data_IF_430260509394
#
_entry.id   IF_430260509394
#
_cell.length_a   1.000
_cell.length_b   1.000
_cell.length_c   1.000
_cell.angle_alpha   90.00
_cell.angle_beta   90.00
_cell.angle_gamma   90.00
#
_symmetry.space_group_name_H-M   'P 1'
#
loop_
_entity.id
_entity.type
_entity.pdbx_description
1 polymer ?
#
# COMPACT_ATOMS: atom_id res chain seq x y z
N UNK A 1 6.41 9.63 2.26
CA UNK A 1 6.96 8.66 1.30
C UNK A 1 8.37 8.17 0.80
N UNK A 2 9.16 9.22 1.55
CA UNK A 2 10.53 9.45 1.25
C UNK A 2 11.42 8.61 2.23
N UNK A 3 10.69 7.99 2.87
CA UNK A 3 11.72 6.19 3.94
C UNK A 3 12.32 5.66 3.26
N UNK A 4 13.77 5.39 3.05
CA UNK A 4 13.94 4.25 2.11
C UNK A 4 13.76 3.01 2.92
N UNK A 5 13.06 2.64 4.29
CA UNK A 5 12.69 1.62 4.43
C UNK A 5 11.52 1.29 4.28
N UNK A 6 10.41 2.28 3.91
CA UNK A 6 9.27 1.87 3.23
C UNK A 6 9.16 1.41 2.06
N UNK A 7 10.37 1.78 0.72
CA UNK A 7 10.46 1.68 -0.04
C UNK A 7 11.32 -0.15 -0.28
N UNK A 8 12.29 -0.33 0.70
CA UNK A 8 12.60 -1.37 0.62
C UNK A 8 11.77 -2.56 0.93
N UNK A 9 11.05 -2.50 2.07
CA UNK A 9 9.70 -3.85 2.53
C UNK A 9 8.44 -3.98 1.56
N UNK A 10 8.19 -2.70 0.39
CA UNK A 10 7.41 -2.37 -0.74
C UNK A 10 7.79 -3.62 -1.63
N UNK A 11 9.44 -3.09 -1.99
CA UNK A 11 10.20 -3.98 -3.45
C UNK A 11 10.28 -5.07 -3.03
N UNK A 12 10.52 -5.75 -1.84
CA UNK A 12 10.73 -6.91 -1.19
C UNK A 12 9.74 -8.08 -1.49
N UNK A 13 8.81 -7.14 -1.24
CA UNK A 13 7.42 -8.36 -1.26
C UNK A 13 6.84 -7.74 -2.17
N UNK A 14 6.38 -6.53 -3.33
CA UNK A 14 5.43 -6.53 -3.92
C UNK A 14 6.23 -6.61 -5.69
N UNK A 15 7.93 -6.15 -5.33
CA UNK A 15 8.68 -6.03 -6.79
C UNK A 15 8.46 -4.30 -6.82
N UNK A 16 9.00 -3.68 -7.90
CA UNK A 16 9.45 -2.26 -7.90
C UNK A 16 7.39 -2.13 -8.78
N UNK A 17 7.52 -0.41 -8.42
CA UNK A 17 6.10 -0.44 -9.03
C UNK A 17 4.99 -0.46 -8.57
N UNK A 18 4.93 -0.48 -7.29
CA UNK A 18 3.74 -0.94 -6.20
C UNK A 18 2.87 0.76 -5.87
N UNK A 19 2.04 0.64 -5.65
CA UNK A 19 0.78 1.81 -4.98
C UNK A 19 0.62 2.10 -3.82
N UNK A 20 0.69 2.96 -3.02
CA UNK A 20 0.68 2.80 -1.29
C UNK A 20 -0.85 4.06 -1.46
N UNK A 21 -1.53 4.01 -0.67
CA UNK A 21 -2.68 4.19 0.09
C UNK A 21 -2.32 4.39 1.98
N UNK A 22 -2.85 5.31 2.29
CA UNK A 22 -2.74 5.81 3.44
C UNK A 22 -3.78 6.48 4.57
N UNK A 23 -4.08 5.85 5.67
CA UNK A 23 -5.04 6.30 6.24
C UNK A 23 -4.28 6.77 8.26
N UNK A 24 -5.14 8.04 8.64
CA UNK A 24 -4.52 7.79 9.67
C UNK A 24 -5.61 6.93 10.36
N UNK A 25 -5.75 6.66 11.18
CA UNK A 25 -6.22 5.76 12.24
C UNK A 25 -6.45 6.61 13.93
N UNK A 26 -7.24 6.93 14.35
CA UNK A 26 -7.13 7.21 15.61
C UNK A 26 -8.26 6.14 16.62
N UNK A 27 -7.83 5.82 17.72
CA UNK A 27 -8.53 4.84 18.42
C UNK A 27 -8.49 5.88 19.80
N UNK A 28 -9.63 6.24 20.24
CA UNK A 28 -9.59 6.93 21.27
C UNK A 28 -9.64 5.65 22.75
N UNK A 29 -9.85 5.86 23.98
CA UNK A 29 -9.59 5.34 25.20
C UNK A 29 -11.15 4.96 25.13
N UNK A 30 -11.32 3.63 25.22
CA UNK A 30 -13.10 3.10 25.30
C UNK A 30 -13.16 1.78 24.15
N UNK A 31 -12.05 2.28 22.69
CA UNK A 31 -12.77 1.92 20.90
C UNK A 31 -11.97 0.43 21.68
N UNK A 32 -12.73 -0.45 21.21
CA UNK A 32 -13.49 -1.58 21.16
C UNK A 32 -12.64 -2.50 20.03
N UNK A 33 -12.22 -3.85 20.70
CA UNK A 33 -11.05 -4.55 19.00
C UNK A 33 -12.66 -4.65 18.21
N UNK A 34 -11.44 -4.89 16.86
CA UNK A 34 -11.94 -5.62 15.82
C UNK A 34 -12.36 -6.91 15.98
N UNK A 35 -13.39 -7.48 15.30
CA UNK A 35 -13.56 -8.81 15.07
C UNK A 35 -12.40 -9.41 13.71
N UNK A 36 -11.66 -10.64 14.48
CA UNK A 36 -10.67 -11.34 13.44
C UNK A 36 -10.90 -11.33 11.94
N UNK A 37 -9.80 -10.91 11.32
CA UNK A 37 -10.75 -10.69 9.29
C UNK A 37 -9.24 -10.91 8.94
N UNK A 38 -9.41 -11.40 7.47
CA UNK A 38 -8.68 -10.87 6.22
C UNK A 38 -9.27 -9.49 5.66
N UNK A 39 -8.10 -8.74 4.88
CA UNK A 39 -8.06 -7.70 4.14
C UNK A 39 -8.11 -7.98 2.97
N UNK A 40 -8.08 -7.33 2.39
CA UNK A 40 -7.89 -6.83 0.55
C UNK A 40 -8.84 -8.02 -0.31
N UNK A 41 -8.97 -7.77 -1.52
CA UNK A 41 -9.78 -8.51 -2.72
C UNK A 41 -10.75 -9.23 -1.97
N UNK A 42 -10.94 -10.24 -1.54
CA UNK A 42 -12.00 -10.99 -0.90
C UNK A 42 -12.01 -10.71 0.28
N UNK A 43 -11.28 -10.19 1.20
CA UNK A 43 -11.71 -10.30 2.36
C UNK A 43 -12.91 -9.62 2.88
N UNK A 44 -13.62 -8.60 2.07
CA UNK A 44 -14.80 -7.81 2.46
C UNK A 44 -15.83 -8.25 1.79
N UNK A 45 -15.45 -9.43 1.00
CA UNK A 45 -16.77 -10.68 0.41
C UNK A 45 -17.51 -11.46 0.91
N UNK A 46 -18.89 -11.86 0.56
CA UNK A 46 -19.62 -12.85 1.39
C UNK A 46 -18.75 -14.52 1.02
N UNK A 47 -19.10 -15.31 1.67
CA UNK A 47 -18.10 -16.46 1.65
C UNK A 47 -18.82 -17.01 -0.07
N UNK A 48 -20.35 -16.53 -0.91
CA UNK A 48 -20.69 -17.26 -2.18
C UNK A 48 -19.77 -16.50 -2.80
N UNK A 49 -19.40 -15.12 -2.77
CA UNK A 49 -18.89 -14.42 -4.02
C UNK A 49 -17.51 -15.29 -3.97
N UNK A 50 -17.17 -15.25 -2.68
CA UNK A 50 -15.20 -16.02 -2.31
C UNK A 50 -15.81 -17.42 -3.26
N UNK A 51 -16.33 -18.15 -2.83
CA UNK A 51 -16.50 -19.34 -3.47
C UNK A 51 -16.52 -19.36 -4.87
N UNK A 52 -17.04 -18.18 -5.42
CA UNK A 52 -16.91 -18.40 -6.95
C UNK A 52 -15.27 -17.80 -7.91
N UNK A 53 -14.50 -17.71 -6.82
CA UNK A 53 -13.05 -17.77 -7.70
C UNK A 53 -12.48 -18.70 -7.55
N UNK A 54 -11.32 -19.72 -8.47
CA UNK A 54 -11.21 -20.60 -7.95
C UNK A 54 -9.64 -20.30 -7.03
N UNK A 55 -9.65 -21.40 -6.27
CA UNK A 55 -8.53 -21.53 -5.08
C UNK A 55 -7.34 -20.71 -5.36
N UNK A 56 -6.72 -21.00 -6.18
CA UNK A 56 -5.07 -20.05 -6.32
C UNK A 56 -5.37 -18.97 -7.16
N UNK A 57 -6.28 -18.45 -7.35
CA UNK A 57 -6.75 -17.25 -7.12
C UNK A 57 -7.18 -16.35 -5.71
N UNK A 58 -7.54 -16.99 -5.18
CA UNK A 58 -7.92 -16.09 -3.91
C UNK A 58 -6.52 -16.70 -2.45
N UNK A 59 -5.61 -17.78 -2.80
CA UNK A 59 -4.16 -17.53 -2.56
C UNK A 59 -3.97 -16.62 -3.27
N UNK A 60 -3.41 -16.08 -4.32
CA UNK A 60 -2.45 -15.34 -5.43
C UNK A 60 -2.89 -14.11 -5.28
N UNK A 61 -4.07 -13.73 -4.55
CA UNK A 61 -4.70 -12.21 -3.80
C UNK A 61 -4.01 -12.01 -2.85
N UNK A 62 -3.16 -12.68 -2.01
CA UNK A 62 -2.62 -12.44 -0.45
C UNK A 62 -1.66 -11.80 -0.57
N UNK A 63 -0.92 -12.40 -2.12
CA UNK A 63 0.80 -11.72 -2.50
C UNK A 63 0.81 -10.50 -3.60
N UNK A 64 -0.54 -10.44 -3.68
CA UNK A 64 -0.61 -8.73 -4.79
C UNK A 64 -0.38 -7.34 -3.72
N UNK A 65 -0.90 -7.94 -2.35
CA UNK A 65 -1.05 -6.76 -1.33
C UNK A 65 0.14 -6.85 -0.50
N UNK A 66 -0.04 -5.52 0.41
CA UNK A 66 0.86 -5.47 1.45
C UNK A 66 0.62 -4.48 2.81
N UNK A 67 -0.07 -5.34 3.83
CA UNK A 67 -0.28 -3.79 4.93
C UNK A 67 0.42 -3.63 5.87
N UNK A 68 0.94 -2.21 6.29
CA UNK A 68 1.42 -2.14 7.17
C UNK A 68 0.88 -0.93 8.37
N UNK A 69 1.14 -0.72 9.24
CA UNK A 69 1.07 0.66 10.13
C UNK A 69 2.36 1.62 10.64
N UNK A 70 2.42 2.65 10.48
CA UNK A 70 3.27 3.11 11.49
C UNK A 70 2.52 4.20 12.30
N UNK A 71 3.63 4.27 13.54
CA UNK A 71 2.79 4.25 14.97
C UNK A 71 3.54 5.49 15.62
N UNK A 72 2.48 6.88 15.44
CA UNK A 72 2.62 8.24 15.37
C UNK A 72 2.45 8.13 17.22
N UNK A 73 1.93 7.37 17.99
CA UNK A 73 2.33 7.46 19.27
C UNK A 73 2.53 6.62 20.09
N UNK A 74 3.32 6.00 21.33
CA UNK A 74 3.70 5.20 21.57
C UNK A 74 2.36 3.95 22.22
N UNK A 75 2.81 2.55 21.15
CA UNK A 75 1.73 1.67 21.84
C UNK A 75 1.47 0.61 22.66
N UNK A 76 1.68 1.25 23.70
CA UNK A 76 1.39 -0.45 24.93
C UNK A 76 0.33 -1.14 24.79
N UNK A 77 0.34 -2.47 25.12
CA UNK A 77 -0.14 -3.32 24.83
C UNK A 77 -1.86 -3.21 25.17
N UNK A 78 -2.08 -2.12 26.06
CA UNK A 78 -3.44 -1.50 26.65
C UNK A 78 -3.71 -0.54 25.55
N UNK A 79 -3.27 -0.10 25.16
CA UNK A 79 -3.85 0.83 23.75
C UNK A 79 -4.30 0.33 22.77
N UNK A 80 -4.03 -1.48 22.66
CA UNK A 80 -4.77 -2.40 21.96
C UNK A 80 -4.49 -2.23 20.46
N UNK A 81 -2.68 -2.36 19.98
CA UNK A 81 -2.10 -2.91 18.99
C UNK A 81 -2.70 -3.70 18.30
N UNK A 82 -2.59 -3.73 17.08
CA UNK A 82 -3.34 -4.76 16.46
C UNK A 82 -2.50 -6.31 16.49
N UNK A 83 -3.57 -7.19 16.81
CA UNK A 83 -3.67 -8.48 17.45
C UNK A 83 -3.41 -9.53 15.67
N UNK A 84 -2.44 -10.64 15.49
CA UNK A 84 -1.85 -11.12 14.84
C UNK A 84 -2.33 -12.42 14.64
N UNK A 85 -2.59 -13.04 14.31
CA UNK A 85 -2.15 -14.98 14.15
C UNK A 85 -1.75 -15.46 13.34
N UNK A 86 -0.38 -15.39 13.50
CA UNK A 86 1.07 -16.01 13.38
C UNK A 86 0.76 -17.70 12.08
N UNK A 87 1.54 -17.45 11.48
CA UNK A 87 0.94 -18.16 10.05
C UNK A 87 -0.42 -18.35 9.31
N UNK A 88 -1.43 -18.16 9.90
CA UNK A 88 -2.49 -18.25 9.50
C UNK A 88 -2.82 -17.78 8.11
N UNK A 89 -1.89 -17.01 7.76
CA UNK A 89 -2.09 -16.40 5.78
C UNK A 89 -1.42 -17.88 5.50
N UNK A 90 -1.00 -18.87 5.44
CA UNK A 90 -0.67 -20.21 5.29
C UNK A 90 -1.80 -21.10 5.04
N UNK A 91 -2.92 -20.91 5.72
CA UNK A 91 -4.18 -21.57 5.62
C UNK A 91 -4.98 -21.09 3.92
N UNK A 92 -5.13 -22.48 3.35
CA UNK A 92 -5.86 -22.27 2.07
C UNK A 92 -6.96 -21.58 1.58
N UNK A 93 -7.90 -22.45 2.86
CA UNK A 93 -9.51 -22.15 2.49
C UNK A 93 -9.83 -20.58 3.54
N UNK A 94 -8.72 -19.34 3.96
CA UNK A 94 -8.53 -18.67 5.24
C UNK A 94 -9.70 -17.62 4.58
N UNK A 95 -10.28 -17.29 3.29
CA UNK A 95 -11.13 -16.46 3.11
C UNK A 95 -12.26 -16.92 3.00
N UNK A 96 -12.73 -17.89 3.42
CA UNK A 96 -14.00 -18.65 3.54
C UNK A 96 -13.87 -18.91 4.79
N UNK A 97 -12.97 -19.00 5.41
CA UNK A 97 -12.78 -19.61 6.92
C UNK A 97 -13.62 -18.75 8.35
N UNK A 98 -12.60 -17.76 7.87
CA UNK A 98 -12.38 -16.75 9.41
C UNK A 98 -13.60 -15.73 10.07
N UNK A 99 -14.88 -15.92 8.87
CA UNK A 99 -15.90 -15.82 9.78
C UNK A 99 -17.00 -16.98 10.64
N UNK A 100 -16.05 -18.08 10.22
CA UNK A 100 -16.60 -19.22 11.28
C UNK A 100 -16.02 -19.04 12.91
N UNK A 101 -17.03 -19.35 13.88
CA UNK A 101 -17.32 -19.19 14.70
C UNK A 101 -15.62 -19.37 15.67
N UNK A 102 -14.96 -21.22 15.43
CA UNK A 102 -14.43 -22.08 15.53
C UNK A 102 -12.64 -21.32 15.38
N UNK A 103 -12.92 -20.43 14.25
CA UNK A 103 -11.35 -19.54 13.79
C UNK A 103 -11.68 -18.41 14.59
N UNK A 104 -12.48 -17.88 14.87
CA UNK A 104 -12.95 -16.73 15.77
C UNK A 104 -12.16 -16.83 17.47
N UNK A 105 -12.67 -18.18 17.64
CA UNK A 105 -12.53 -18.73 19.02
C UNK A 105 -10.89 -19.38 19.30
N UNK A 106 -10.20 -19.29 18.00
CA UNK A 106 -9.19 -19.86 17.93
C UNK A 106 -7.82 -18.72 17.92
N UNK A 107 -8.47 -17.57 17.00
CA UNK A 107 -7.81 -16.37 17.25
C UNK A 107 -7.72 -15.73 18.36
N UNK A 108 -8.67 -15.65 19.07
CA UNK A 108 -8.89 -14.83 20.66
C UNK A 108 -7.85 -15.95 21.55
N UNK A 109 -7.39 -16.85 21.30
CA UNK A 109 -6.96 -17.71 22.45
C UNK A 109 -4.87 -17.65 21.55
N UNK A 110 -4.87 -17.49 20.48
CA UNK A 110 -3.42 -17.49 19.84
C UNK A 110 -3.03 -16.22 19.29
N UNK A 111 -4.06 -15.38 19.30
CA UNK A 111 -2.89 -14.13 18.55
C UNK A 111 -2.23 -13.53 19.45
N UNK A 112 -1.50 -12.99 18.72
CA UNK A 112 -0.55 -12.15 19.77
C UNK A 112 -0.74 -10.17 19.30
N UNK A 113 0.21 -10.27 19.66
CA UNK A 113 0.34 -8.32 19.91
C UNK A 113 1.23 -7.78 20.15
N UNK A 114 2.20 -6.93 19.35
CA UNK A 114 3.33 -6.11 19.40
C UNK A 114 2.93 -5.29 19.92
N UNK A 115 3.58 -4.77 21.17
CA UNK A 115 3.96 -3.44 21.51
C UNK A 115 4.51 -2.35 20.30
N UNK A 116 4.31 -0.92 20.42
CA UNK A 116 5.34 0.06 19.23
C UNK A 116 5.56 1.00 19.67
N UNK A 117 6.61 0.99 19.37
CA UNK A 117 7.21 3.21 19.91
C UNK A 117 6.88 3.81 18.66
N UNK A 118 6.99 5.30 19.23
CA UNK A 118 6.50 5.75 18.15
C UNK A 118 7.40 5.80 16.89
N UNK A 119 6.85 5.57 15.97
CA UNK A 119 8.05 5.54 14.80
C UNK A 119 8.22 4.37 14.17
N UNK A 120 8.01 3.24 15.10
CA UNK A 120 7.65 1.80 14.80
C UNK A 120 6.74 1.75 13.60
N UNK A 121 7.33 0.87 12.78
CA UNK A 121 6.54 0.04 11.85
C UNK A 121 6.12 -1.45 12.02
N UNK A 122 5.53 -1.90 11.59
CA UNK A 122 4.96 -3.60 11.20
C UNK A 122 3.99 -2.97 10.07
N UNK A 123 4.64 -4.71 9.55
CA UNK A 123 4.11 -4.80 7.75
C UNK A 123 4.06 -5.93 8.08
N UNK A 124 2.71 -6.94 7.40
CA UNK A 124 1.86 -8.29 7.60
C UNK A 124 1.43 -8.36 5.90
N UNK A 125 1.12 -9.56 5.63
CA UNK A 125 0.31 -9.89 4.62
C UNK A 125 -1.10 -10.00 5.30
N UNK A 126 -1.81 -9.18 4.24
CA UNK A 126 -3.44 -8.88 4.66
C UNK A 126 -4.14 -10.15 4.69
N UNK A 127 -3.19 -11.47 4.35
CA UNK A 127 -4.34 -12.55 4.31
C UNK A 127 -3.86 -13.10 5.92
N UNK A 128 -3.30 -12.78 6.47
CA UNK A 128 -3.17 -13.18 8.19
C UNK A 128 -3.96 -12.82 9.05
N UNK A 129 -5.04 -13.93 9.20
CA UNK A 129 -5.98 -13.17 11.09
C UNK A 129 -5.72 -12.27 11.50
N UNK A 130 -6.47 -11.63 11.40
CA UNK A 130 -5.82 -9.85 12.06
C UNK A 130 -7.09 -9.32 12.69
N UNK A 131 -6.61 -8.03 13.87
CA UNK A 131 -7.83 -7.28 14.21
C UNK A 131 -7.09 -5.80 14.94
N UNK A 132 -7.78 -5.14 15.46
CA UNK A 132 -7.38 -4.10 16.20
C UNK A 132 -7.98 -4.69 17.68
N UNK A 133 -6.57 -4.65 18.10
CA UNK A 133 -7.34 -4.77 20.38
C UNK A 133 -7.81 -3.18 20.44
N UNK A 134 -8.18 -3.73 21.50
CA UNK A 134 -9.12 -2.55 22.14
C UNK A 134 -8.31 -1.80 23.04
N UNK A 135 -8.45 -0.58 23.10
CA UNK A 135 -8.16 0.15 23.90
C UNK A 135 -8.70 0.79 25.33
N UNK A 136 -7.99 0.11 25.96
CA UNK A 136 -8.52 -0.03 27.44
C UNK A 136 -7.51 1.29 28.21
N UNK A 137 -6.63 2.01 27.83
CA UNK A 137 -6.39 3.48 28.51
C UNK A 137 -7.34 3.81 29.20
N UNK A 138 -7.08 4.65 30.11
CA UNK A 138 -7.85 5.82 30.63
C UNK A 138 -7.72 7.16 29.67
N UNK A 139 -6.41 7.17 29.33
CA UNK A 139 -6.37 9.07 28.55
C UNK A 139 -5.52 8.80 27.15
N UNK A 140 -4.97 7.76 27.03
CA UNK A 140 -3.99 7.88 25.65
C UNK A 140 -4.84 7.08 24.38
N UNK A 141 -5.20 8.19 23.73
CA UNK A 141 -5.54 7.78 22.32
C UNK A 141 -3.87 6.86 21.51
N UNK A 142 -4.41 6.17 20.60
CA UNK A 142 -3.64 5.00 19.76
C UNK A 142 -4.08 5.69 18.23
N UNK A 143 -2.79 6.28 17.76
CA UNK A 143 -2.81 7.03 16.58
C UNK A 143 -1.81 6.28 15.34
N UNK A 144 -2.01 5.99 14.36
CA UNK A 144 -1.20 5.15 13.44
C UNK A 144 -1.90 5.70 12.21
N UNK A 145 -0.44 5.40 11.53
CA UNK A 145 -0.57 5.69 9.65
C UNK A 145 -1.19 4.13 9.55
N UNK A 146 -2.35 4.19 9.03
CA UNK A 146 -2.45 2.37 7.78
C UNK A 146 -1.78 2.97 6.85
N UNK A 147 -0.94 2.02 6.15
CA UNK A 147 -0.38 2.03 5.00
C UNK A 147 -1.24 0.45 4.28
N UNK A 148 -1.40 0.60 3.34
CA UNK A 148 -2.01 -0.21 1.89
C UNK A 148 -1.74 -0.39 0.46
N UNK A 149 -0.27 -1.59 0.30
CA UNK A 149 0.31 -1.36 -0.50
C UNK A 149 -0.36 -2.39 -1.29
N UNK A 150 -0.08 -1.97 -3.00
CA UNK A 150 -0.75 -2.68 -3.53
C UNK A 150 0.58 -2.98 -5.06
N UNK A 151 0.67 -4.11 -5.39
CA UNK A 151 1.63 -4.29 -6.45
C UNK A 151 0.83 -3.51 -7.92
N UNK A 152 1.58 -3.70 -8.81
CA UNK A 152 1.27 -2.97 -9.78
C UNK A 152 0.41 -4.31 -10.84
N UNK A 153 0.14 -5.09 -10.37
CA UNK A 153 -0.79 -6.48 -11.27
C UNK A 153 -1.63 -6.52 -10.20
N UNK A 154 -2.20 -5.68 -9.15
CA UNK A 154 -3.09 -6.22 -7.98
C UNK A 154 -3.93 -4.31 -7.75
N UNK A 155 -5.53 -5.19 -8.26
CA UNK A 155 -6.39 -3.52 -7.93
C UNK A 155 -5.91 -3.27 -6.74
N UNK A 156 -5.63 -1.85 -6.30
CA UNK A 156 -5.80 -0.83 -5.57
C UNK A 156 -6.95 -0.72 -4.18
N UNK A 157 -6.73 -0.67 -3.17
CA UNK A 157 -8.04 -0.46 -2.80
C UNK A 157 -8.74 0.79 -3.05
N UNK A 158 -7.94 1.97 -3.18
CA UNK A 158 -8.15 3.13 -3.51
C UNK A 158 -7.70 3.77 -4.86
N UNK A 159 -8.99 4.73 -5.60
CA UNK A 159 -8.29 4.96 -6.67
C UNK A 159 -7.24 6.58 -6.34
N UNK A 160 -6.23 6.17 -6.52
CA UNK A 160 -5.08 7.46 -5.90
C UNK A 160 -4.94 8.02 -8.09
N UNK A 161 -5.55 9.37 -8.01
CA UNK A 161 -4.95 10.21 -9.07
C UNK A 161 -3.74 10.59 -9.01
N UNK A 162 -2.40 9.66 -9.28
CA UNK A 162 -1.04 9.62 -9.04
C UNK A 162 -0.68 11.18 -10.23
N UNK A 163 -1.47 11.25 -11.18
CA UNK A 163 -0.73 12.43 -11.91
C UNK A 163 -1.10 13.93 -11.09
N UNK A 164 -2.33 13.76 -10.44
CA UNK A 164 -2.76 14.91 -9.60
C UNK A 164 -1.60 15.10 -8.81
N UNK A 165 -1.39 13.91 -7.84
CA UNK A 165 -0.67 13.93 -6.94
C UNK A 165 1.11 14.00 -7.33
N UNK A 166 1.59 13.84 -8.54
CA UNK A 166 2.82 14.66 -8.83
C UNK A 166 2.87 15.78 -9.25
N UNK A 167 2.05 16.12 -10.41
CA UNK A 167 1.56 17.72 -10.61
C UNK A 167 2.12 18.51 -9.40
N UNK A 168 0.77 18.17 -7.81
CA UNK A 168 1.16 19.06 -7.17
C UNK A 168 2.11 19.32 -5.94
N UNK A 169 3.05 17.72 -6.29
CA UNK A 169 4.32 17.75 -5.51
C UNK A 169 5.54 18.23 -6.51
N UNK A 170 5.02 18.56 -7.82
CA UNK A 170 6.97 18.51 -8.59
C UNK A 170 6.97 19.96 -8.33
N UNK A 171 6.69 21.47 -7.79
CA UNK A 171 7.42 22.30 -7.37
C UNK A 171 8.42 22.16 -5.95
N UNK A 172 7.75 21.43 -4.81
CA UNK A 172 8.44 21.07 -3.84
C UNK A 172 9.81 20.19 -4.45
N UNK A 173 9.41 19.11 -5.47
CA UNK A 173 10.67 18.19 -5.95
C UNK A 173 11.47 18.89 -6.55
N UNK A 174 10.84 19.53 -7.97
CA UNK A 174 12.25 20.37 -8.14
C UNK A 174 12.96 21.48 -7.31
N UNK A 175 12.40 21.91 -6.54
CA UNK A 175 13.39 22.80 -5.45
C UNK A 175 14.33 22.04 -5.07
N UNK A 176 14.24 20.57 -4.56
CA UNK A 176 14.74 20.02 -3.78
C UNK A 176 15.98 19.34 -4.11
N UNK A 177 15.53 18.60 -5.84
CA UNK A 177 15.80 17.59 -6.16
C UNK A 177 17.29 17.20 -6.21
N UNK A 178 18.30 18.26 -6.96
CA UNK A 178 19.65 18.80 -6.84
C UNK A 178 20.52 18.31 -5.05
N UNK A 179 19.77 19.19 -4.18
CA UNK A 179 20.60 19.59 -3.33
C UNK A 179 19.83 18.87 -2.19
N UNK A 180 19.11 18.20 -1.75
CA UNK A 180 18.37 17.73 -0.73
C UNK A 180 18.21 16.25 -0.56
N UNK A 181 17.75 15.73 -1.64
CA UNK A 181 17.52 14.42 -1.82
C UNK A 181 18.59 13.21 -2.47
N UNK A 182 18.90 12.36 -1.56
CA UNK A 182 19.86 11.17 -1.95
C UNK A 182 18.97 10.74 -3.65
N UNK A 183 19.56 9.94 -4.04
CA UNK A 183 19.27 8.77 -4.92
C UNK A 183 18.29 8.24 -4.30
N UNK A 184 18.44 7.15 -3.56
CA UNK A 184 17.30 6.65 -2.46
C UNK A 184 16.09 6.93 -2.23
N UNK A 185 16.01 8.36 -1.45
CA UNK A 185 14.75 8.94 -1.40
C UNK A 185 13.88 9.53 -3.00
N UNK A 186 14.83 9.87 -4.01
CA UNK A 186 14.08 9.90 -5.27
C UNK A 186 13.66 8.94 -5.62
N UNK A 187 14.11 8.14 -5.66
CA UNK A 187 14.27 6.64 -6.04
C UNK A 187 12.58 6.34 -4.98
N UNK A 188 12.63 6.22 -3.67
CA UNK A 188 10.95 6.30 -2.68
C UNK A 188 10.13 6.97 -2.78
N UNK A 189 10.55 8.05 -3.77
CA UNK A 189 9.44 9.03 -3.63
C UNK A 189 8.46 8.65 -5.15
N UNK A 190 9.69 8.51 -6.21
CA UNK A 190 8.59 8.83 -7.20
C UNK A 190 8.02 7.29 -7.45
N UNK A 191 8.50 6.39 -6.79
CA UNK A 191 7.70 5.06 -6.76
C UNK A 191 6.49 4.66 -5.88
N UNK A 192 6.53 6.34 -4.94
CA UNK A 192 5.14 6.18 -3.91
C UNK A 192 3.99 7.26 -4.84
N UNK A 193 4.65 8.19 -5.77
CA UNK A 193 3.82 9.14 -6.29
C UNK A 193 3.63 9.15 -7.68
N UNK A 194 4.21 7.98 -8.77
CA UNK A 194 3.82 7.90 -9.66
C UNK A 194 4.14 6.37 -10.54
N UNK A 195 3.02 6.63 -11.35
CA UNK A 195 2.79 5.06 -11.86
C UNK A 195 4.75 4.93 -12.12
N UNK A 196 4.83 3.82 -12.03
CA UNK A 196 6.14 2.87 -12.46
C UNK A 196 6.17 1.95 -13.64
N UNK A 197 4.61 1.28 -14.15
CA UNK A 197 4.91 0.35 -14.35
C UNK A 197 3.88 0.56 -15.79
N UNK A 198 4.50 0.20 -17.17
CA UNK A 198 3.79 0.48 -18.43
C UNK A 198 3.76 -0.94 -18.95
N UNK A 199 3.11 -0.67 -19.96
CA UNK A 199 2.97 -1.76 -21.23
C UNK A 199 2.06 -1.42 -22.24
N UNK A 200 2.47 -1.48 -23.85
CA UNK A 200 1.57 -0.97 -25.03
C UNK A 200 0.18 -1.33 -24.74
N UNK A 201 -0.46 0.06 -24.15
CA UNK A 201 -1.61 0.45 -23.74
C UNK A 201 -2.60 0.54 -25.27
N UNK A 202 -1.92 1.39 -26.13
CA UNK A 202 -2.46 1.67 -27.40
C UNK A 202 -0.86 1.56 -28.82
N UNK A 203 -1.71 0.27 -29.52
CA UNK A 203 -0.54 -0.03 -30.44
C UNK A 203 0.07 0.83 -31.48
N UNK A 204 -0.92 1.85 -31.63
CA UNK A 204 -1.38 3.02 -32.41
C UNK A 204 -0.31 4.49 -31.69
N UNK A 205 -0.57 4.98 -31.04
CA UNK A 205 -0.31 6.02 -30.21
C UNK A 205 0.47 5.80 -29.22
N UNK A 206 0.38 4.63 -28.33
CA UNK A 206 1.56 4.53 -27.59
C UNK A 206 2.42 3.28 -27.85
N UNK A 207 3.12 2.62 -29.17
CA UNK A 207 3.72 1.38 -29.44
C UNK A 207 4.63 1.53 -28.69
N UNK A 208 5.08 -0.26 -28.41
CA UNK A 208 6.07 -0.66 -27.90
C UNK A 208 7.40 -0.10 -29.06
N UNK A 209 8.42 0.48 -28.48
CA UNK A 209 9.81 1.51 -28.57
C UNK A 209 10.43 -0.41 -28.74
N UNK A 210 11.36 -0.90 -30.01
CA UNK A 210 11.83 -1.74 -30.14
C UNK A 210 11.17 -2.91 -29.38
N UNK A 211 10.27 -3.18 -29.23
CA UNK A 211 9.62 -4.40 -28.65
C UNK A 211 9.66 -4.13 -26.90
N UNK A 212 9.63 -2.79 -26.11
CA UNK A 212 10.01 -2.64 -24.96
C UNK A 212 8.75 -1.29 -24.13
N UNK A 213 8.72 -1.40 -23.34
CA UNK A 213 7.22 -0.94 -22.77
C UNK A 213 7.66 0.70 -23.34
N UNK A 214 6.86 1.34 -23.57
CA UNK A 214 7.19 2.98 -23.43
C UNK A 214 7.33 3.63 -22.14
N UNK A 215 7.76 4.63 -22.09
CA UNK A 215 8.06 5.53 -21.45
C UNK A 215 6.99 5.30 -19.90
N UNK A 216 7.61 5.02 -18.77
CA UNK A 216 6.79 5.42 -17.56
C UNK A 216 6.40 6.84 -17.58
N UNK A 217 5.29 7.28 -16.16
CA UNK A 217 4.70 8.50 -16.11
C UNK A 217 6.03 8.60 -14.67
N UNK A 218 6.75 7.30 -13.79
CA UNK A 218 7.83 7.76 -13.35
C UNK A 218 9.07 8.56 -13.83
N UNK A 219 9.57 7.70 -15.22
CA UNK A 219 10.54 7.55 -16.02
C UNK A 219 10.48 9.51 -16.50
N UNK A 220 9.35 9.79 -17.24
CA UNK A 220 8.83 11.04 -17.33
C UNK A 220 9.10 12.03 -15.92
N UNK A 221 8.43 11.83 -15.17
CA UNK A 221 8.51 12.87 -14.05
C UNK A 221 10.52 12.66 -13.66
N UNK A 222 10.90 11.67 -13.34
CA UNK A 222 12.14 11.56 -13.05
C UNK A 222 12.75 12.47 -14.45
N UNK A 223 12.55 12.15 -15.24
CA UNK A 223 13.56 12.62 -16.61
C UNK A 223 13.53 14.75 -16.33
N UNK A 224 12.09 14.67 -16.11
CA UNK A 224 11.65 16.26 -15.79
C UNK A 224 12.49 17.03 -14.75
N UNK A 225 12.14 16.18 -13.48
CA UNK A 225 13.34 16.99 -12.15
C UNK A 225 14.71 16.66 -12.81
N UNK A 226 15.30 15.26 -13.24
CA UNK A 226 16.74 16.05 -13.76
C UNK A 226 17.42 16.71 -14.79
N UNK A 227 16.23 17.32 -15.89
CA UNK A 227 16.45 18.14 -16.62
C UNK A 227 16.23 19.67 -16.41
N UNK A 228 15.59 19.88 -14.71
CA UNK A 228 15.20 20.78 -14.28
C UNK A 228 13.81 22.05 -15.58
N UNK A 229 13.13 20.95 -16.17
CA UNK A 229 11.96 21.41 -16.32
C UNK A 229 11.33 22.59 -15.99
N UNK A 230 10.35 23.63 -16.33
CA UNK A 230 9.44 24.13 -15.76
C UNK A 230 8.13 23.62 -15.48
N UNK A 231 7.48 24.01 -14.75
CA UNK A 231 5.69 23.33 -14.44
C UNK A 231 5.00 22.87 -15.01
N UNK A 232 5.81 24.38 -16.48
CA UNK A 232 4.80 24.41 -17.12
C UNK A 232 4.90 23.26 -18.88
N UNK A 233 6.08 23.22 -19.11
CA UNK A 233 7.00 22.03 -19.71
C UNK A 233 6.30 20.82 -19.35
N UNK A 234 6.35 20.38 -17.83
CA UNK A 234 6.28 19.04 -17.06
C UNK A 234 4.78 18.55 -17.81
N UNK A 235 3.88 19.68 -17.46
CA UNK A 235 2.41 19.34 -17.38
C UNK A 235 2.18 19.10 -18.82
N UNK A 236 2.68 20.34 -19.74
CA UNK A 236 2.74 19.91 -21.01
C UNK A 236 3.30 18.63 -21.42
N UNK A 237 4.22 17.58 -21.09
CA UNK A 237 4.57 16.45 -21.34
C UNK A 237 4.36 15.34 -20.73
N UNK A 238 3.10 15.78 -19.34
CA UNK A 238 2.67 14.43 -18.98
C UNK A 238 1.21 14.73 -19.29
N UNK A 239 0.76 15.45 -20.42
CA UNK A 239 -1.11 15.85 -20.81
C UNK A 239 -0.60 15.08 -22.10
N UNK A 240 0.49 15.25 -22.70
CA UNK A 240 1.02 14.17 -23.88
C UNK A 240 1.13 12.84 -23.39
N UNK A 241 1.35 12.43 -22.76
CA UNK A 241 2.38 11.12 -21.89
C UNK A 241 0.76 10.51 -21.40
N UNK A 242 -0.45 10.85 -21.10
CA UNK A 242 -1.71 10.58 -20.72
C UNK A 242 -2.54 10.22 -21.99
N UNK A 243 -2.68 11.40 -22.78
CA UNK A 243 -3.33 11.31 -24.35
C UNK A 243 -2.71 10.37 -25.24
N UNK A 244 -1.33 9.47 -25.66
CA UNK A 244 -1.45 8.31 -25.70
C UNK A 244 -1.95 7.06 -25.44
N UNK A 245 -2.34 7.34 -24.21
CA UNK A 245 -2.88 5.92 -23.17
C UNK A 245 -4.42 5.81 -23.55
N UNK A 246 -4.96 6.99 -24.15
CA UNK A 246 -6.40 7.02 -24.38
C UNK A 246 -6.55 6.11 -25.26
N UNK A 247 -7.80 5.97 -25.38
CA UNK A 247 -8.63 5.12 -26.66
C UNK A 247 -9.96 6.47 -27.05
#
# INVERSE_FOLDING_TARGET
YKNPILKLVSESWLGPHYQITAQVNVVHPGGKSQSPHRDYHLGFQDNEEVARYPLHIQLSSSYLTLQGAVAHTNMPLESGPTRILPFSQLYPLGYLAWRDASFKDYFETHAIQLPLEKGDAIFFNPALFHGAGSNITKDQSRVANLLQISSCFGKPMETVNLYEISKALYPTLLSKWQSDLTELEKSALLSAVCDGYSFPSNLDTDAPIAGMAPMTHAQLTRRALDENLSLSDYLHAMEQHKSRRQS
#
